data_IF_173887394233
#
_entry.id   IF_173887394233
#
_cell.length_a   1.000
_cell.length_b   1.000
_cell.length_c   1.000
_cell.angle_alpha   90.00
_cell.angle_beta   90.00
_cell.angle_gamma   90.00
#
_symmetry.space_group_name_H-M   'P 1'
#
loop_
_entity.id
_entity.type
_entity.pdbx_description
1 polymer ?
#
# COMPACT_ATOMS: atom_id res chain seq x y z
N UNK A 1 -29.38 8.29 34.98
CA UNK A 1 -29.67 8.26 33.59
C UNK A 1 -27.80 9.02 33.57
N UNK A 2 -26.58 8.50 33.08
CA UNK A 2 -25.41 9.11 32.99
C UNK A 2 -24.97 9.75 31.75
N UNK A 3 -25.07 11.31 31.96
CA UNK A 3 -25.11 12.32 31.14
C UNK A 3 -24.39 12.33 29.96
N UNK A 4 -24.43 12.12 28.98
CA UNK A 4 -24.10 12.36 27.69
C UNK A 4 -23.35 13.65 27.43
N UNK A 5 -22.46 14.05 27.85
CA UNK A 5 -21.62 15.51 27.64
C UNK A 5 -20.40 15.19 27.79
N UNK A 6 -20.47 14.21 26.65
CA UNK A 6 -18.16 14.31 26.58
C UNK A 6 -17.99 14.63 25.21
N UNK A 7 -16.84 15.47 25.28
CA UNK A 7 -16.06 16.06 24.41
C UNK A 7 -15.46 15.24 23.40
N UNK A 8 -16.38 14.76 22.35
CA UNK A 8 -15.69 13.61 21.83
C UNK A 8 -14.42 13.15 21.09
N UNK A 9 -13.47 13.49 21.93
CA UNK A 9 -12.00 13.15 21.55
C UNK A 9 -11.05 13.00 23.08
N UNK A 10 -11.63 13.62 23.67
CA UNK A 10 -10.78 13.40 25.19
C UNK A 10 -10.30 12.16 25.38
N UNK A 11 -10.81 11.25 25.53
CA UNK A 11 -10.15 9.51 25.80
C UNK A 11 -9.57 9.17 25.09
N UNK A 12 -9.69 9.45 23.52
CA UNK A 12 -9.48 8.54 22.69
C UNK A 12 -8.24 7.96 22.31
N UNK A 13 -6.60 8.98 22.61
CA UNK A 13 -5.51 9.15 22.81
C UNK A 13 -5.28 7.66 23.89
N UNK A 14 -6.27 8.05 24.80
CA UNK A 14 -6.01 6.85 25.94
C UNK A 14 -6.24 5.48 25.33
N UNK A 15 -7.82 5.49 25.05
CA UNK A 15 -8.10 4.21 24.02
C UNK A 15 -7.42 3.76 22.97
N UNK A 16 -6.67 4.48 22.34
CA UNK A 16 -5.41 3.93 21.41
C UNK A 16 -4.28 3.13 22.16
N UNK A 17 -3.67 3.37 23.54
CA UNK A 17 -3.09 2.83 24.52
C UNK A 17 -3.43 2.01 25.15
N UNK A 18 -5.03 1.52 25.20
CA UNK A 18 -5.36 0.30 25.96
C UNK A 18 -5.87 -1.06 25.12
N UNK A 19 -6.09 -0.48 23.64
CA UNK A 19 -6.34 -1.10 22.61
C UNK A 19 -5.01 -1.81 22.61
N UNK A 20 -3.76 -0.84 21.61
CA UNK A 20 -2.76 -1.60 21.65
C UNK A 20 -2.01 -2.46 22.49
N UNK A 21 -2.51 -2.45 23.90
CA UNK A 21 -1.84 -3.33 24.95
C UNK A 21 -2.79 -4.30 25.50
N UNK A 22 -4.16 -4.72 25.48
CA UNK A 22 -5.03 -5.39 25.63
C UNK A 22 -5.85 -6.17 24.96
N UNK A 23 -6.57 -5.11 23.74
CA UNK A 23 -7.10 -5.74 22.49
C UNK A 23 -6.38 -4.68 20.84
N UNK A 24 -5.37 -5.74 20.71
CA UNK A 24 -4.69 -5.49 19.31
C UNK A 24 -5.82 -4.77 17.93
N UNK A 25 -6.39 -6.57 18.26
CA UNK A 25 -7.72 -6.33 16.81
C UNK A 25 -8.92 -5.64 17.16
N UNK A 26 -8.83 -5.02 18.34
CA UNK A 26 -10.45 -3.80 17.87
C UNK A 26 -9.60 -2.26 17.70
N UNK A 27 -8.15 -2.11 17.68
CA UNK A 27 -7.00 -1.21 17.47
C UNK A 27 -7.34 -0.33 16.10
N UNK A 28 -7.19 -1.53 14.87
CA UNK A 28 -7.59 -0.98 13.40
C UNK A 28 -8.82 -0.45 13.18
N UNK A 29 -10.05 -1.22 13.83
CA UNK A 29 -11.31 -0.48 13.15
C UNK A 29 -11.49 0.58 14.09
N UNK A 30 -10.82 0.98 15.18
CA UNK A 30 -11.32 1.76 16.13
C UNK A 30 -10.65 3.20 15.33
N UNK A 31 -9.31 3.24 14.73
CA UNK A 31 -8.80 4.34 14.45
C UNK A 31 -9.17 4.42 12.94
N UNK A 32 -10.15 3.48 12.38
CA UNK A 32 -10.96 3.39 11.18
C UNK A 32 -11.82 4.43 11.35
N UNK A 33 -12.83 4.74 12.81
CA UNK A 33 -13.76 5.11 12.85
C UNK A 33 -14.02 6.41 13.17
N UNK A 34 -12.65 6.59 13.82
CA UNK A 34 -12.39 7.94 14.96
C UNK A 34 -11.47 8.90 14.08
N UNK A 35 -11.67 10.41 14.28
CA UNK A 35 -10.46 10.95 13.76
C UNK A 35 -9.84 11.86 14.91
N UNK A 36 -10.72 11.77 16.31
CA UNK A 36 -10.27 12.71 17.30
C UNK A 36 -8.79 11.97 17.81
N UNK A 37 -8.35 11.18 17.74
CA UNK A 37 -6.93 11.03 18.50
C UNK A 37 -5.62 11.66 18.08
N UNK A 38 -4.99 11.74 18.86
CA UNK A 38 -3.29 12.31 18.30
C UNK A 38 -2.82 11.24 17.74
N UNK A 39 -2.79 11.46 16.18
CA UNK A 39 -1.96 10.46 15.09
C UNK A 39 -0.86 10.16 15.46
N UNK A 40 0.19 11.09 15.69
CA UNK A 40 1.65 11.12 15.86
C UNK A 40 2.13 10.15 17.64
N UNK A 41 1.17 10.56 18.75
CA UNK A 41 0.78 9.62 19.97
C UNK A 41 0.45 7.86 19.32
N UNK A 42 -0.34 7.73 18.42
CA UNK A 42 -1.31 6.62 18.37
C UNK A 42 0.41 5.86 17.09
N UNK A 43 0.73 6.53 16.77
CA UNK A 43 1.90 5.96 15.65
C UNK A 43 3.16 5.46 16.38
N UNK A 44 3.38 6.68 17.76
CA UNK A 44 4.72 5.74 18.79
C UNK A 44 4.12 4.69 19.48
N UNK A 45 2.90 5.04 19.76
CA UNK A 45 2.19 3.47 20.52
C UNK A 45 2.51 2.34 19.59
N UNK A 46 1.90 2.59 18.47
CA UNK A 46 2.05 1.49 17.29
C UNK A 46 3.13 0.62 17.15
N UNK A 47 4.35 1.87 16.98
CA UNK A 47 6.24 1.84 17.08
C UNK A 47 6.38 0.71 17.84
N UNK A 48 6.07 1.06 18.84
CA UNK A 48 6.84 0.45 20.72
C UNK A 48 6.41 -0.53 20.61
N UNK A 49 5.24 -1.49 20.20
CA UNK A 49 4.12 -2.33 19.68
C UNK A 49 4.52 -3.24 18.75
N UNK A 50 5.41 -2.59 17.53
CA UNK A 50 4.80 -3.37 16.28
C UNK A 50 4.09 -3.93 15.74
N UNK A 51 3.06 -2.93 15.60
CA UNK A 51 1.87 -2.89 15.63
C UNK A 51 1.69 -2.56 13.81
N UNK A 52 2.59 -3.41 12.94
CA UNK A 52 2.87 -2.81 11.64
C UNK A 52 1.35 -2.79 10.53
N UNK A 53 0.55 -3.26 10.76
CA UNK A 53 -0.81 -3.34 9.96
C UNK A 53 -1.65 -1.30 10.32
N UNK A 54 -1.51 -0.93 11.59
CA UNK A 54 -2.17 -0.16 11.79
C UNK A 54 -0.91 0.83 12.03
N UNK A 55 0.19 0.90 11.82
CA UNK A 55 1.42 2.02 11.40
C UNK A 55 1.19 2.62 10.20
N UNK A 56 0.55 1.59 8.83
CA UNK A 56 0.75 1.36 7.58
C UNK A 56 -0.73 2.07 7.35
N UNK A 57 -1.95 2.29 8.47
CA UNK A 57 -3.24 3.02 8.25
C UNK A 57 -2.77 4.43 8.70
N UNK A 58 -2.09 4.30 9.80
CA UNK A 58 -1.67 6.17 10.50
C UNK A 58 -0.99 7.12 9.40
N UNK A 59 0.38 6.36 8.57
CA UNK A 59 1.21 6.94 8.07
C UNK A 59 0.42 7.03 6.60
N UNK A 60 -0.75 6.11 6.03
CA UNK A 60 -1.12 6.39 5.02
C UNK A 60 -2.29 7.61 5.17
N UNK A 61 -2.72 8.22 6.61
CA UNK A 61 -3.50 8.96 6.94
C UNK A 61 -3.06 10.80 7.07
N UNK A 62 -1.83 10.33 7.38
CA UNK A 62 -0.73 12.10 7.65
C UNK A 62 -0.38 12.06 6.28
N UNK A 63 0.15 11.29 5.34
CA UNK A 63 0.46 11.39 3.92
C UNK A 63 2.00 10.93 3.88
N UNK A 64 2.32 10.04 4.94
CA UNK A 64 3.95 9.61 4.51
C UNK A 64 3.45 8.27 4.36
N UNK A 65 3.51 7.93 2.95
CA UNK A 65 3.37 6.83 2.41
C UNK A 65 4.28 6.11 1.79
N UNK A 66 5.66 6.88 1.76
CA UNK A 66 6.60 6.49 1.45
C UNK A 66 7.12 5.00 2.78
N UNK A 67 7.10 5.61 3.75
CA UNK A 67 7.34 5.40 5.28
C UNK A 67 6.28 4.06 5.35
N UNK A 68 4.93 4.24 5.04
CA UNK A 68 4.17 2.77 4.80
C UNK A 68 4.51 1.66 4.15
N UNK A 69 4.36 2.56 2.52
CA UNK A 69 4.92 1.14 1.83
C UNK A 69 6.30 0.45 2.30
N UNK A 70 7.34 1.47 2.83
CA UNK A 70 8.64 0.56 3.36
C UNK A 70 8.14 -0.71 4.47
N UNK A 71 7.17 -0.46 5.41
CA UNK A 71 7.06 -1.25 6.59
C UNK A 71 6.29 -2.27 5.69
N UNK A 72 5.24 -1.98 4.70
CA UNK A 72 4.60 -3.17 3.81
C UNK A 72 5.37 -4.08 3.62
N UNK A 73 6.55 -4.00 3.06
CA UNK A 73 7.60 -4.54 1.88
C UNK A 73 8.57 -5.25 3.22
N UNK A 74 9.18 -4.68 3.96
CA UNK A 74 9.91 -4.74 4.87
C UNK A 74 9.51 -5.60 6.09
N UNK A 75 8.46 -5.18 6.74
CA UNK A 75 7.91 -6.45 8.24
C UNK A 75 6.99 -6.76 7.88
N UNK A 76 6.10 -6.37 6.92
CA UNK A 76 4.85 -7.49 6.29
C UNK A 76 5.43 -8.79 5.56
N UNK A 77 6.18 -8.02 4.28
CA UNK A 77 6.72 -8.70 3.24
C UNK A 77 5.51 -9.08 2.10
N UNK A 78 4.19 -8.48 2.58
CA UNK A 78 3.16 -8.20 1.88
C UNK A 78 3.09 -7.90 0.67
N UNK A 79 3.77 -8.05 -0.56
CA UNK A 79 3.77 -7.34 -1.74
C UNK A 79 2.57 -7.17 -2.56
N UNK A 80 0.91 -8.10 -2.18
CA UNK A 80 -0.12 -7.58 -2.62
C UNK A 80 -1.02 -6.19 -2.02
N UNK A 81 -0.42 -6.80 -0.54
CA UNK A 81 -0.94 -5.12 0.02
C UNK A 81 0.13 -3.70 -0.44
N UNK A 82 1.36 -3.88 -0.87
CA UNK A 82 2.03 -2.92 -1.01
C UNK A 82 1.68 -2.71 -2.76
N UNK A 83 1.11 -3.38 -3.64
CA UNK A 83 0.49 -3.23 -4.97
C UNK A 83 -0.95 -2.72 -5.01
N UNK A 84 -1.45 -2.99 -3.93
CA UNK A 84 -3.08 -2.59 -3.38
C UNK A 84 -2.68 -0.67 -2.63
N UNK A 85 -1.62 -0.42 -2.06
CA UNK A 85 -1.49 0.57 -1.61
C UNK A 85 -1.36 1.47 -2.40
N UNK A 86 0.15 1.20 -3.35
CA UNK A 86 0.33 1.59 -4.72
C UNK A 86 -0.81 2.50 -5.69
N UNK A 87 -1.89 1.52 -5.70
CA UNK A 87 -3.18 1.77 -6.37
C UNK A 87 -4.20 2.49 -6.07
N UNK A 88 -4.09 2.40 -4.35
CA UNK A 88 -4.87 3.12 -4.24
C UNK A 88 -4.65 4.67 -3.84
N UNK A 89 -2.94 4.90 -3.73
CA UNK A 89 -2.82 6.11 -3.69
C UNK A 89 -2.18 6.87 -5.28
N UNK A 90 -2.53 5.93 -6.03
CA UNK A 90 -2.42 6.39 -7.39
C UNK A 90 -1.45 7.34 -8.04
N UNK A 91 -0.11 6.88 -7.04
CA UNK A 91 1.29 7.51 -6.80
C UNK A 91 2.33 7.28 -8.08
N UNK A 92 2.78 7.58 -9.24
CA UNK A 92 4.38 7.13 -9.19
C UNK A 92 5.53 6.35 -8.79
N UNK A 93 5.53 8.18 -7.93
CA UNK A 93 6.40 7.66 -7.21
C UNK A 93 6.78 6.74 -5.99
N UNK A 94 5.70 5.88 -5.45
CA UNK A 94 5.45 4.93 -4.90
C UNK A 94 5.71 3.53 -5.64
N UNK A 95 5.23 3.69 -7.15
CA UNK A 95 5.67 2.51 -7.77
C UNK A 95 6.95 2.35 -8.59
N UNK A 96 7.89 3.93 -7.93
CA UNK A 96 9.01 2.90 -8.34
C UNK A 96 10.19 2.88 -7.01
N UNK A 97 9.35 3.46 -5.92
CA UNK A 97 9.88 2.53 -4.75
C UNK A 97 9.60 1.38 -4.17
N UNK A 98 8.36 1.06 -4.74
CA UNK A 98 7.87 -0.88 -4.66
C UNK A 98 8.69 -1.48 -5.61
N UNK A 99 9.30 -1.03 -7.30
CA UNK A 99 9.79 -2.21 -8.23
C UNK A 99 11.17 -1.63 -7.22
N UNK A 100 12.19 -0.41 -7.11
CA UNK A 100 13.19 -1.11 -6.56
C UNK A 100 13.69 -1.38 -5.54
N UNK A 101 12.84 -1.13 -4.43
CA UNK A 101 12.95 -2.50 -3.23
C UNK A 101 12.46 -3.65 -3.57
N UNK A 102 12.05 -4.67 -4.73
CA UNK A 102 11.68 -5.52 -4.86
C UNK A 102 12.16 -6.18 -6.21
N UNK A 103 13.36 -5.66 -6.70
CA UNK A 103 13.26 -5.95 -7.65
C UNK A 103 14.62 -6.98 -7.41
N UNK A 104 15.48 -7.00 -6.13
CA UNK A 104 16.27 -7.89 -5.02
C UNK A 104 15.73 -9.41 -5.30
N UNK A 105 14.03 -9.40 -4.97
CA UNK A 105 13.83 -10.68 -4.67
C UNK A 105 12.40 -10.90 -6.29
N UNK A 106 13.22 -12.10 -7.01
CA UNK A 106 12.72 -13.02 -7.98
C UNK A 106 11.22 -13.20 -7.80
N UNK A 107 10.90 -13.82 -6.84
CA UNK A 107 9.68 -13.92 -6.67
C UNK A 107 8.83 -12.81 -6.49
N UNK A 108 8.71 -11.67 -6.19
CA UNK A 108 8.33 -10.27 -6.13
C UNK A 108 8.13 -9.49 -7.81
N UNK A 109 9.18 -9.68 -8.60
CA UNK A 109 9.51 -9.24 -9.90
C UNK A 109 8.05 -10.12 -10.54
N UNK A 110 7.76 -11.66 -10.47
CA UNK A 110 7.27 -12.48 -11.07
C UNK A 110 5.90 -12.31 -11.02
N UNK A 111 5.42 -11.74 -9.64
CA UNK A 111 4.40 -11.46 -9.05
C UNK A 111 3.77 -9.74 -9.71
N UNK A 112 4.84 -8.98 -9.81
CA UNK A 112 4.39 -7.38 -10.30
C UNK A 112 4.20 -7.42 -11.58
N UNK A 113 5.29 -8.43 -12.68
CA UNK A 113 4.72 -8.32 -13.69
C UNK A 113 2.97 -9.02 -14.51
N UNK A 114 3.08 -10.14 -13.03
CA UNK A 114 1.03 -10.22 -13.80
C UNK A 114 0.37 -8.76 -13.37
N UNK A 115 0.71 -7.90 -11.98
CA UNK A 115 -0.63 -7.31 -11.80
C UNK A 115 -0.10 -5.79 -12.10
N UNK A 116 0.93 -5.61 -12.48
CA UNK A 116 1.85 -3.88 -12.55
C UNK A 116 0.93 -3.67 -14.26
N UNK A 117 0.57 -4.46 -14.67
CA UNK A 117 0.59 -3.73 -16.55
C UNK A 117 -1.09 -3.22 -16.43
N UNK A 118 -1.79 -2.93 -15.65
CA UNK A 118 -2.77 -2.72 -15.89
C UNK A 118 -2.80 -0.95 -15.32
N UNK A 119 -1.55 -0.62 -14.21
CA UNK A 119 -1.08 0.47 -14.04
C UNK A 119 -0.17 1.20 -14.02
N UNK A 120 0.92 1.03 -14.45
CA UNK A 120 2.39 1.68 -14.34
C UNK A 120 2.61 1.20 -15.67
N UNK A 121 3.86 1.90 -16.84
CA UNK A 121 4.34 1.27 -18.01
C UNK A 121 5.31 0.25 -17.76
N UNK A 122 5.35 -0.89 -18.31
CA UNK A 122 5.77 -1.80 -18.09
C UNK A 122 7.31 -1.65 -18.42
N UNK A 123 7.77 -0.96 -18.93
CA UNK A 123 9.42 -0.15 -19.40
C UNK A 123 10.22 -0.08 -17.88
N UNK A 124 9.23 0.82 -16.84
CA UNK A 124 9.88 1.41 -15.42
C UNK A 124 10.06 -0.48 -14.85
N UNK A 125 9.42 -0.96 -14.81
CA UNK A 125 9.99 -2.46 -14.17
C UNK A 125 10.93 -3.13 -15.09
N UNK A 126 11.09 -2.83 -16.04
CA UNK A 126 12.20 -3.48 -16.78
C UNK A 126 13.32 -2.86 -17.00
N UNK A 127 13.41 -1.42 -17.29
CA UNK A 127 14.63 -0.34 -16.63
C UNK A 127 15.36 -1.15 -15.51
N UNK A 128 14.57 -1.27 -14.29
CA UNK A 128 14.90 -1.20 -13.18
C UNK A 128 15.49 -3.08 -12.63
N UNK A 129 14.92 -4.17 -13.97
CA UNK A 129 15.48 -5.71 -13.32
C UNK A 129 17.09 -5.70 -13.70
N UNK A 130 17.67 -6.80 -12.75
CA UNK A 130 19.32 -6.56 -13.14
C UNK A 130 19.53 -7.50 -14.11
N UNK A 131 20.31 -7.78 -14.50
CA UNK A 131 20.60 -8.31 -15.55
C UNK A 131 21.71 -9.82 -14.87
N UNK A 132 20.73 -11.00 -15.27
CA UNK A 132 20.85 -12.35 -14.55
C UNK A 132 20.04 -12.23 -13.27
N UNK A 133 18.95 -11.88 -13.28
CA UNK A 133 17.83 -12.29 -12.73
C UNK A 133 17.17 -13.99 -13.90
N UNK A 134 17.50 -14.90 -12.48
CA UNK A 134 16.88 -16.43 -13.39
C UNK A 134 14.84 -16.10 -13.03
N UNK A 135 14.35 -15.53 -13.72
CA UNK A 135 12.68 -15.24 -13.40
C UNK A 135 12.42 -16.18 -14.27
N UNK A 136 11.63 -17.39 -13.98
CA UNK A 136 11.00 -18.48 -14.61
C UNK A 136 10.05 -17.55 -15.39
N UNK A 137 9.23 -17.85 -16.63
CA UNK A 137 8.55 -17.64 -17.61
C UNK A 137 8.66 -16.15 -17.64
N UNK A 138 9.11 -15.08 -17.73
CA UNK A 138 9.81 -13.41 -17.43
C UNK A 138 9.14 -13.27 -18.65
N UNK A 139 9.88 -13.57 -20.22
CA UNK A 139 9.39 -13.59 -21.35
C UNK A 139 7.88 -13.96 -21.78
N UNK A 140 7.23 -14.64 -21.05
CA UNK A 140 5.72 -15.12 -21.20
C UNK A 140 4.78 -14.06 -20.58
N UNK A 141 5.43 -13.57 -19.07
CA UNK A 141 4.80 -13.02 -18.12
C UNK A 141 5.17 -11.41 -18.94
N UNK A 142 6.22 -11.09 -19.33
CA UNK A 142 6.05 -9.43 -20.13
C UNK A 142 5.12 -9.35 -21.29
N UNK A 143 5.27 -10.26 -22.17
CA UNK A 143 4.69 -10.57 -23.57
C UNK A 143 3.13 -10.11 -22.85
N UNK A 144 2.38 -11.12 -22.24
CA UNK A 144 1.35 -10.70 -21.37
C UNK A 144 0.90 -9.78 -20.54
N UNK A 145 1.99 -8.94 -20.40
CA UNK A 145 1.50 -7.66 -19.65
C UNK A 145 1.76 -6.67 -20.72
N UNK A 146 2.11 -6.41 -21.96
CA UNK A 146 2.84 -6.05 -23.06
C UNK A 146 0.81 -5.99 -23.48
N UNK A 147 1.16 -7.00 -23.67
CA UNK A 147 -0.48 -6.98 -24.67
C UNK A 147 -1.62 -6.73 -23.80
N UNK A 148 -2.03 -7.10 -22.35
CA UNK A 148 -2.67 -6.35 -22.14
C UNK A 148 -3.00 -4.67 -21.52
N UNK A 149 -1.62 -4.11 -21.37
CA UNK A 149 -1.29 -2.96 -21.71
C UNK A 149 -1.98 -1.79 -23.13
N UNK A 150 -1.44 -2.64 -23.79
CA UNK A 150 -2.14 -2.18 -25.37
C UNK A 150 -3.82 -2.13 -25.57
N UNK A 151 -3.63 -3.22 -25.30
CA UNK A 151 -5.65 -3.43 -25.22
C UNK A 151 -6.53 -2.63 -24.41
N UNK A 152 -6.12 -2.48 -23.18
CA UNK A 152 -6.35 -1.25 -22.33
C UNK A 152 -6.35 0.07 -23.13
N UNK A 153 -5.26 0.25 -23.48
CA UNK A 153 -4.64 1.81 -24.43
C UNK A 153 -5.88 1.67 -25.54
N UNK A 154 -5.97 0.52 -26.18
CA UNK A 154 -6.67 0.82 -27.28
C UNK A 154 -8.15 0.97 -26.85
N UNK A 155 -9.36 0.16 -25.68
CA UNK A 155 -10.24 0.48 -25.37
C UNK A 155 -10.39 1.82 -24.79
N UNK A 156 -9.40 2.30 -24.41
CA UNK A 156 -9.78 3.48 -23.62
C UNK A 156 -9.81 4.55 -24.65
N UNK A 157 -9.40 4.40 -25.64
CA UNK A 157 -9.07 5.43 -26.78
C UNK A 157 -10.46 5.37 -27.53
N UNK A 158 -10.72 3.54 -27.76
CA UNK A 158 -12.69 3.72 -28.31
C UNK A 158 -13.21 4.12 -27.35
N UNK A 159 -13.59 4.07 -26.38
CA UNK A 159 -14.01 4.44 -25.16
C UNK A 159 -14.39 6.02 -25.25
N UNK A 160 -13.12 7.18 -25.22
CA UNK A 160 -13.34 8.60 -25.84
C UNK A 160 -13.73 8.81 -26.94
N UNK A 161 -13.75 8.21 -27.80
CA UNK A 161 -14.22 8.33 -29.11
C UNK A 161 -15.76 7.78 -29.33
N UNK A 162 -16.68 7.54 -28.86
CA UNK A 162 -17.85 7.07 -28.35
C UNK A 162 -18.38 8.15 -27.18
N UNK A 163 -17.62 8.93 -26.41
CA UNK A 163 -18.29 9.71 -25.41
C UNK A 163 -18.00 10.98 -26.02
N UNK A 164 -17.60 10.74 -27.25
CA UNK A 164 -17.55 12.74 -27.62
C UNK A 164 -18.74 12.63 -28.82
#
# INVERSE_FOLDING_TARGET
AYSKIEPNGRYHGKLVRLYARYAREKLLPFLKCSDNYPIQEALDVCQSNNLYSEMVFLLGRIGNTREALQIIIEKLDDINQAINFCQEHNDMELWHDLIKQTVHKPECVTLLLKRIGNYVDPRMLIENIQSGCEIKDLKESLVKMMCNYHLQLSVQEACKMITL
#
